data_IF_486066844362
#
_entry.id   IF_486066844362
#
_cell.length_a   1.000
_cell.length_b   1.000
_cell.length_c   1.000
_cell.angle_alpha   90.00
_cell.angle_beta   90.00
_cell.angle_gamma   90.00
#
_symmetry.space_group_name_H-M   'P 1'
#
loop_
_entity.id
_entity.type
_entity.pdbx_description
1 polymer ?
#
# COMPACT_ATOMS: atom_id res chain seq x y z
N UNK A 1 -1.05 52.02 46.30
CA UNK A 1 -1.35 50.34 46.74
C UNK A 1 -1.54 49.30 44.85
N UNK A 2 -0.70 48.27 45.33
CA UNK A 2 -0.98 47.44 44.20
C UNK A 2 -2.67 46.92 44.70
N UNK A 3 -2.73 47.01 43.68
CA UNK A 3 -4.14 46.26 42.97
C UNK A 3 -3.99 44.56 43.04
N UNK A 4 -5.22 43.83 43.43
CA UNK A 4 -5.04 42.17 43.76
C UNK A 4 -4.53 41.60 42.27
N UNK A 5 -4.79 42.01 41.26
CA UNK A 5 -4.67 41.51 40.15
C UNK A 5 -3.16 41.91 39.85
N UNK A 6 -2.69 42.70 40.07
CA UNK A 6 -1.14 43.21 40.30
C UNK A 6 -0.51 42.18 40.73
N UNK A 7 -0.58 41.73 41.81
CA UNK A 7 -0.50 40.43 42.05
C UNK A 7 -0.44 38.70 41.55
N UNK A 8 -0.97 38.72 40.66
CA UNK A 8 -1.90 37.92 40.55
C UNK A 8 -0.83 36.47 39.70
N UNK A 9 -0.67 35.52 39.76
CA UNK A 9 0.10 34.44 39.41
C UNK A 9 0.13 34.17 37.85
N UNK A 10 -1.22 34.52 37.40
CA UNK A 10 -1.09 34.36 36.12
C UNK A 10 -0.20 36.07 35.13
N UNK A 11 -0.50 37.16 36.02
CA UNK A 11 0.13 38.32 35.33
C UNK A 11 1.29 38.37 35.12
N UNK A 12 1.98 37.62 36.72
CA UNK A 12 2.99 37.15 37.12
C UNK A 12 4.17 36.21 36.05
N UNK A 13 3.32 35.22 35.76
CA UNK A 13 3.81 33.92 34.54
C UNK A 13 4.03 35.31 33.09
N UNK A 14 3.01 35.87 33.17
CA UNK A 14 3.12 36.26 31.58
C UNK A 14 4.76 37.37 31.44
N UNK A 15 4.59 38.02 32.48
CA UNK A 15 5.90 38.55 32.73
C UNK A 15 7.43 38.18 32.44
N UNK A 16 6.83 36.75 33.65
CA UNK A 16 8.06 35.67 33.62
C UNK A 16 8.72 35.00 32.24
N UNK A 17 7.44 34.84 31.57
CA UNK A 17 7.58 33.85 29.88
C UNK A 17 8.38 35.36 29.19
N UNK A 18 7.73 36.42 29.30
CA UNK A 18 8.72 37.68 28.70
C UNK A 18 10.47 37.62 29.17
N UNK A 19 10.60 37.03 30.13
CA UNK A 19 11.93 37.34 30.16
C UNK A 19 12.88 36.67 30.06
N UNK A 20 11.65 35.24 29.82
CA UNK A 20 12.18 33.78 29.32
C UNK A 20 12.90 34.18 27.62
N UNK A 21 11.91 34.43 27.37
CA UNK A 21 11.87 34.56 25.54
C UNK A 21 12.77 35.85 25.31
N UNK A 22 12.84 36.47 26.40
CA UNK A 22 14.08 37.54 25.79
C UNK A 22 15.38 37.35 26.21
N UNK A 23 15.38 36.10 27.10
CA UNK A 23 16.88 35.90 26.82
C UNK A 23 17.39 35.23 26.08
N UNK A 24 18.82 35.27 25.60
CA UNK A 24 19.46 35.20 24.30
C UNK A 24 19.74 33.82 24.44
N UNK A 25 20.39 33.46 25.66
CA UNK A 25 20.61 32.09 25.55
C UNK A 25 19.75 31.00 26.43
N UNK A 26 18.78 31.66 26.69
CA UNK A 26 17.03 31.02 26.74
C UNK A 26 16.91 30.11 28.41
N UNK A 27 18.60 31.09 29.17
CA UNK A 27 18.59 31.02 30.69
C UNK A 27 18.17 31.80 31.05
N UNK A 28 17.69 31.83 32.62
CA UNK A 28 17.35 32.86 33.61
C UNK A 28 17.29 32.63 34.93
N UNK A 29 18.12 33.39 35.67
CA UNK A 29 18.16 33.26 36.91
C UNK A 29 16.78 33.96 37.62
N UNK A 30 16.90 32.74 38.73
CA UNK A 30 15.75 32.98 39.32
C UNK A 30 15.83 34.20 40.34
N UNK A 31 16.86 34.79 41.19
CA UNK A 31 17.18 35.57 41.84
C UNK A 31 16.72 37.16 40.79
N UNK A 32 17.50 37.39 40.02
CA UNK A 32 17.31 38.36 38.65
C UNK A 32 15.53 38.63 38.42
N UNK A 33 14.98 37.66 38.08
CA UNK A 33 13.29 37.09 37.85
C UNK A 33 13.15 37.31 38.91
N UNK A 34 13.11 37.02 40.15
CA UNK A 34 12.55 37.95 41.35
C UNK A 34 12.46 39.76 41.69
N UNK A 35 13.57 39.85 41.10
CA UNK A 35 13.98 41.37 41.58
C UNK A 35 13.04 42.43 40.14
N UNK A 36 13.41 41.45 39.34
CA UNK A 36 12.41 41.83 37.69
C UNK A 36 11.34 42.10 37.96
N UNK A 37 10.33 41.23 38.42
CA UNK A 37 8.88 41.12 38.91
C UNK A 37 8.53 41.98 40.21
N UNK A 38 10.00 41.92 40.72
CA UNK A 38 9.28 42.68 42.60
C UNK A 38 8.30 42.10 43.25
N UNK A 39 9.07 40.25 43.37
CA UNK A 39 8.37 39.37 44.12
C UNK A 39 9.15 38.63 44.76
N UNK A 40 8.88 38.18 46.07
CA UNK A 40 9.65 37.25 46.70
C UNK A 40 9.68 35.67 45.67
N UNK A 41 11.23 35.16 46.19
CA UNK A 41 11.37 33.93 45.74
C UNK A 41 10.57 32.92 45.60
N UNK A 42 9.56 32.66 46.76
CA UNK A 42 8.46 31.94 46.83
C UNK A 42 7.61 31.81 45.37
N UNK A 43 6.83 33.24 45.09
CA UNK A 43 5.96 33.33 43.89
C UNK A 43 7.10 33.17 42.42
N UNK A 44 8.48 33.00 42.49
CA UNK A 44 9.12 32.39 41.24
C UNK A 44 8.85 30.58 41.21
N UNK A 45 9.35 30.07 42.38
CA UNK A 45 8.87 28.78 42.29
C UNK A 45 7.60 27.82 41.90
N UNK A 46 6.36 29.16 42.60
CA UNK A 46 4.76 28.55 42.13
C UNK A 46 4.94 28.46 40.40
N UNK A 47 5.65 29.51 39.93
CA UNK A 47 5.75 29.71 38.07
C UNK A 47 6.53 28.71 37.73
N UNK A 48 7.48 28.16 38.30
CA UNK A 48 8.92 27.22 37.61
C UNK A 48 7.91 25.46 37.85
N UNK A 49 7.67 25.60 39.31
CA UNK A 49 6.69 24.42 39.31
C UNK A 49 5.90 23.93 38.29
N UNK A 50 5.01 24.86 37.71
CA UNK A 50 3.81 24.76 36.67
C UNK A 50 4.50 24.40 35.46
N UNK A 51 5.82 25.66 35.23
CA UNK A 51 6.07 25.51 33.77
C UNK A 51 7.28 24.17 33.76
N UNK A 52 7.50 23.50 34.41
CA UNK A 52 8.48 22.46 34.77
C UNK A 52 7.97 21.12 34.74
N UNK A 53 6.42 21.07 35.34
CA UNK A 53 5.17 20.13 35.22
C UNK A 53 4.61 20.18 33.87
N UNK A 54 4.64 21.14 33.28
CA UNK A 54 4.68 21.03 31.58
C UNK A 54 6.15 21.30 30.48
N UNK A 55 6.99 20.89 31.53
CA UNK A 55 7.97 20.55 30.88
C UNK A 55 8.81 21.91 29.86
N UNK A 56 8.28 23.12 29.73
CA UNK A 56 8.40 24.02 29.19
C UNK A 56 10.08 24.78 29.65
N UNK A 57 10.18 24.45 30.86
CA UNK A 57 11.45 24.41 31.45
C UNK A 57 12.46 23.35 32.11
N UNK A 58 13.50 23.72 31.92
CA UNK A 58 14.57 22.45 33.26
C UNK A 58 15.62 23.21 33.99
N UNK A 59 15.40 22.79 35.12
CA UNK A 59 16.55 22.82 35.81
C UNK A 59 18.24 22.57 35.36
N UNK A 60 19.07 23.77 35.00
CA UNK A 60 20.08 24.03 34.40
C UNK A 60 21.19 24.12 35.55
N UNK A 61 21.27 24.63 36.82
CA UNK A 61 21.84 24.81 37.79
C UNK A 61 21.22 25.60 39.14
N UNK A 62 21.74 25.90 40.01
CA UNK A 62 21.21 25.98 41.34
C UNK A 62 20.78 27.73 40.91
N UNK A 63 19.95 28.11 41.37
CA UNK A 63 19.35 29.26 40.75
C UNK A 63 19.10 29.98 39.06
N UNK A 64 19.84 28.66 38.53
CA UNK A 64 19.81 29.10 37.10
C UNK A 64 18.28 27.76 36.22
N UNK A 65 17.21 28.60 35.62
CA UNK A 65 16.42 27.93 34.98
C UNK A 65 17.08 27.93 33.24
N UNK A 66 16.53 26.98 32.40
CA UNK A 66 16.68 27.17 30.99
C UNK A 66 15.43 26.83 30.34
N UNK A 67 15.05 27.53 29.71
CA UNK A 67 13.68 27.23 28.08
C UNK A 67 13.70 26.20 27.23
N UNK A 68 12.73 25.87 27.15
CA UNK A 68 12.71 24.46 26.33
C UNK A 68 12.20 24.98 24.82
N UNK A 69 11.07 25.27 25.17
CA UNK A 69 10.16 25.57 23.96
C UNK A 69 10.44 25.95 22.92
N UNK A 70 11.36 26.55 22.55
CA UNK A 70 12.69 27.24 21.13
C UNK A 70 12.96 25.73 20.95
N UNK A 71 13.58 24.84 21.70
CA UNK A 71 14.52 24.03 20.66
C UNK A 71 13.01 22.69 20.42
N UNK A 72 12.13 22.94 21.15
CA UNK A 72 10.69 21.72 21.34
C UNK A 72 10.12 22.08 19.88
N UNK A 73 10.17 23.31 19.67
CA UNK A 73 9.08 23.99 18.32
C UNK A 73 10.14 23.41 17.53
N UNK A 74 11.64 23.79 17.22
CA UNK A 74 12.65 23.57 16.28
C UNK A 74 12.73 21.85 15.62
N UNK A 75 12.71 21.28 16.58
CA UNK A 75 12.94 19.70 16.56
C UNK A 75 11.48 19.35 15.38
N UNK A 76 10.32 19.68 16.55
CA UNK A 76 9.25 19.36 15.81
C UNK A 76 8.92 19.76 13.80
N UNK A 77 9.31 20.94 14.31
CA UNK A 77 9.82 21.55 12.59
C UNK A 77 10.46 20.88 11.77
N UNK A 78 11.26 20.50 11.63
CA UNK A 78 12.30 19.88 11.32
C UNK A 78 11.60 18.35 11.18
N UNK A 79 11.34 17.37 11.76
CA UNK A 79 10.59 16.36 11.93
C UNK A 79 9.38 16.22 10.83
N UNK A 80 8.71 17.28 11.25
CA UNK A 80 7.78 17.47 10.71
C UNK A 80 8.13 17.73 9.19
N UNK A 81 9.03 18.63 8.53
CA UNK A 81 9.31 18.63 7.29
C UNK A 81 9.88 17.51 6.74
N UNK A 82 11.42 16.48 7.35
CA UNK A 82 10.99 15.66 6.85
C UNK A 82 9.86 14.31 6.88
N UNK A 83 9.82 13.75 7.52
CA UNK A 83 8.11 13.52 7.07
C UNK A 83 7.22 14.28 5.89
N UNK A 84 6.91 15.34 5.55
CA UNK A 84 6.59 15.99 4.57
C UNK A 84 6.73 15.22 3.29
N UNK A 85 8.95 15.72 3.68
CA UNK A 85 9.33 15.11 2.54
C UNK A 85 9.19 13.47 1.83
N UNK A 86 9.25 12.67 2.89
CA UNK A 86 8.88 11.16 2.58
C UNK A 86 7.97 11.29 2.43
N UNK A 87 6.36 11.48 2.69
CA UNK A 87 5.12 11.40 2.07
C UNK A 87 5.25 11.92 0.37
N UNK A 88 5.87 12.98 -0.35
CA UNK A 88 6.06 13.76 -1.64
C UNK A 88 7.01 12.77 -2.07
N UNK A 89 7.86 11.88 -1.39
CA UNK A 89 8.51 10.81 -2.41
C UNK A 89 7.57 9.44 -2.66
N UNK A 90 7.11 8.76 -1.58
CA UNK A 90 5.78 8.07 -1.45
C UNK A 90 4.86 8.26 -2.26
N UNK A 91 4.76 9.36 -2.35
CA UNK A 91 3.50 9.73 -3.61
C UNK A 91 3.57 9.67 -4.96
N UNK A 92 5.13 10.06 -5.13
CA UNK A 92 5.83 9.81 -6.32
C UNK A 92 5.88 8.82 -6.77
N UNK A 93 6.05 7.72 -5.91
CA UNK A 93 6.68 6.27 -6.08
C UNK A 93 4.97 5.40 -6.51
N UNK A 94 4.13 6.19 -5.97
CA UNK A 94 2.87 5.40 -5.83
C UNK A 94 2.48 5.16 -7.85
N UNK A 95 2.65 6.53 -8.13
CA UNK A 95 2.04 7.50 -9.28
C UNK A 95 2.78 6.94 -10.29
N UNK A 96 4.02 6.04 -9.50
CA UNK A 96 4.76 5.81 -10.70
C UNK A 96 3.93 4.37 -11.28
N UNK A 97 4.19 3.39 -10.16
CA UNK A 97 3.43 2.42 -9.80
C UNK A 97 2.46 2.03 -10.61
N UNK A 98 1.59 3.12 -10.62
CA UNK A 98 0.17 3.20 -11.20
C UNK A 98 0.23 3.19 -12.67
N UNK A 99 1.34 4.34 -13.19
CA UNK A 99 1.43 4.16 -14.70
C UNK A 99 2.23 3.04 -15.06
N UNK A 100 2.93 2.12 -14.37
CA UNK A 100 3.14 0.99 -14.90
C UNK A 100 2.23 -0.24 -14.91
N UNK A 101 1.52 0.13 -14.18
CA UNK A 101 0.23 -1.31 -13.79
C UNK A 101 -0.73 -0.26 -15.14
N UNK A 102 -0.86 0.63 -15.72
CA UNK A 102 -1.77 0.90 -16.52
C UNK A 102 -1.13 0.54 -17.97
N UNK A 103 0.27 0.72 -18.07
CA UNK A 103 1.14 0.50 -19.51
C UNK A 103 1.07 -1.11 -19.65
N UNK A 104 0.83 -1.77 -18.33
CA UNK A 104 0.97 -3.42 -18.62
C UNK A 104 -0.19 -3.58 -18.68
N UNK A 105 -1.44 -3.37 -17.72
CA UNK A 105 -2.74 -3.42 -18.50
C UNK A 105 -3.19 -3.33 -20.16
N UNK A 106 -2.96 -2.15 -20.78
CA UNK A 106 -2.40 -1.51 -21.63
C UNK A 106 -2.28 -2.49 -23.13
N UNK A 107 -0.83 -3.09 -22.70
CA UNK A 107 -0.13 -4.11 -23.42
C UNK A 107 -1.14 -5.17 -23.65
N UNK A 108 -1.38 -5.86 -22.73
CA UNK A 108 -1.99 -7.49 -22.42
C UNK A 108 -3.61 -6.66 -22.89
N UNK A 109 -4.44 -5.80 -22.49
CA UNK A 109 -5.45 -5.70 -23.87
C UNK A 109 -4.82 -5.13 -25.06
N UNK A 110 -4.00 -5.12 -25.95
CA UNK A 110 -3.57 -4.69 -26.98
C UNK A 110 -3.14 -6.42 -27.53
N UNK A 111 -2.12 -7.25 -27.03
CA UNK A 111 -2.33 -8.29 -27.13
C UNK A 111 -2.87 -8.99 -27.24
N UNK A 112 -4.45 -9.20 -26.44
CA UNK A 112 -5.59 -10.46 -26.29
C UNK A 112 -6.61 -9.47 -27.20
N UNK A 113 -6.53 -8.15 -27.42
CA UNK A 113 -7.46 -7.44 -28.37
C UNK A 113 -7.41 -7.71 -29.99
N UNK A 114 -6.11 -8.08 -30.16
CA UNK A 114 -5.66 -8.24 -31.39
C UNK A 114 -6.51 -9.63 -32.23
N UNK A 115 -7.35 -8.94 -33.13
CA UNK A 115 -7.89 -9.98 -34.34
C UNK A 115 -7.22 -11.44 -34.66
N UNK A 116 -5.66 -11.22 -34.83
CA UNK A 116 -4.83 -12.36 -35.45
C UNK A 116 -4.96 -13.17 -34.07
N UNK A 117 -4.85 -12.78 -33.09
CA UNK A 117 -4.84 -13.44 -31.67
C UNK A 117 -6.06 -14.17 -30.87
N UNK A 118 -7.46 -14.08 -31.74
CA UNK A 118 -8.63 -14.25 -31.34
C UNK A 118 -9.59 -14.70 -31.76
N UNK A 119 -9.22 -15.98 -33.39
CA UNK A 119 -10.13 -15.89 -33.73
C UNK A 119 -9.65 -17.84 -34.42
N UNK A 120 -10.22 -19.07 -33.72
CA UNK A 120 -9.67 -20.21 -34.56
C UNK A 120 -10.75 -20.71 -35.75
N UNK A 121 -9.84 -20.48 -37.03
CA UNK A 121 -11.11 -21.02 -37.78
C UNK A 121 -11.63 -22.40 -38.33
N UNK A 122 -11.58 -23.18 -37.53
CA UNK A 122 -12.04 -24.55 -37.62
C UNK A 122 -13.04 -25.11 -36.73
N UNK A 123 -14.56 -24.66 -37.09
CA UNK A 123 -15.28 -25.59 -36.73
C UNK A 123 -16.30 -25.56 -37.32
N UNK A 124 -15.84 -25.41 -38.66
CA UNK A 124 -17.18 -25.22 -40.14
C UNK A 124 -17.31 -26.64 -40.91
N UNK A 125 -16.50 -27.88 -40.96
CA UNK A 125 -16.80 -28.77 -41.88
C UNK A 125 -16.88 -30.18 -41.79
N UNK A 126 -17.77 -30.50 -40.44
CA UNK A 126 -18.17 -32.09 -40.20
C UNK A 126 -19.49 -32.09 -40.73
N UNK A 127 -19.94 -31.72 -42.06
CA UNK A 127 -21.29 -32.08 -42.86
C UNK A 127 -20.90 -32.02 -44.24
N UNK A 128 -21.07 -33.07 -44.61
CA UNK A 128 -20.54 -33.44 -46.28
C UNK A 128 -21.02 -32.75 -47.04
N UNK A 129 -20.21 -31.87 -48.41
CA UNK A 129 -20.50 -31.37 -49.36
C UNK A 129 -18.88 -30.79 -50.19
N UNK A 130 -18.19 -31.72 -50.46
CA UNK A 130 -16.72 -31.02 -51.53
C UNK A 130 -17.80 -30.10 -52.30
N UNK A 131 -17.48 -28.72 -52.41
CA UNK A 131 -16.96 -27.38 -53.37
C UNK A 131 -15.92 -27.43 -53.67
N UNK A 132 -15.08 -28.15 -55.04
CA UNK A 132 -13.73 -27.63 -55.58
C UNK A 132 -13.53 -26.26 -55.84
N UNK A 133 -14.26 -25.22 -55.00
CA UNK A 133 -13.52 -23.69 -56.21
C UNK A 133 -13.48 -22.62 -54.42
N UNK A 134 -13.20 -23.55 -53.30
CA UNK A 134 -12.93 -22.31 -52.31
C UNK A 134 -10.90 -21.73 -52.36
N UNK A 135 -10.72 -21.07 -52.81
CA UNK A 135 -9.43 -20.17 -52.33
C UNK A 135 -8.84 -19.80 -51.36
N UNK A 136 -7.87 -20.77 -51.02
CA UNK A 136 -7.11 -20.63 -49.70
C UNK A 136 -6.53 -19.60 -49.08
N UNK A 137 -7.68 -18.46 -48.79
CA UNK A 137 -7.30 -17.10 -47.84
C UNK A 137 -7.10 -17.73 -46.78
N UNK A 138 -5.65 -18.22 -46.03
CA UNK A 138 -5.12 -18.43 -45.11
C UNK A 138 -5.83 -17.24 -44.11
N UNK A 139 -7.10 -18.25 -42.95
CA UNK A 139 -7.28 -16.80 -42.03
C UNK A 139 -5.95 -16.93 -41.40
N UNK A 140 -5.72 -15.86 -40.41
CA UNK A 140 -4.80 -16.20 -39.64
C UNK A 140 -4.90 -17.09 -38.62
N UNK A 141 -4.67 -18.19 -38.23
CA UNK A 141 -4.42 -19.05 -37.06
C UNK A 141 -3.85 -18.48 -36.13
N UNK A 142 -5.18 -18.20 -34.99
CA UNK A 142 -4.94 -18.14 -33.53
C UNK A 142 -3.82 -18.73 -33.09
N UNK A 143 -2.79 -17.60 -32.41
CA UNK A 143 -1.27 -17.87 -31.82
C UNK A 143 -1.59 -18.46 -30.28
N UNK A 144 -2.85 -18.22 -29.75
CA UNK A 144 -2.82 -18.01 -27.86
C UNK A 144 -3.49 -19.63 -28.02
N UNK A 145 -2.94 -20.67 -28.06
CA UNK A 145 -2.95 -21.85 -27.32
C UNK A 145 -1.99 -22.79 -27.13
N UNK A 146 -2.12 -23.81 -26.14
CA UNK A 146 -1.40 -24.75 -25.67
C UNK A 146 -1.71 -26.26 -26.28
N UNK A 147 -0.90 -27.13 -26.96
CA UNK A 147 -0.60 -28.50 -27.43
C UNK A 147 -0.72 -29.08 -26.35
N UNK A 148 -1.41 -30.34 -26.63
CA UNK A 148 -0.89 -31.79 -24.98
C UNK A 148 0.52 -31.93 -25.03
N UNK A 149 1.20 -31.85 -26.28
CA UNK A 149 2.64 -31.38 -25.76
C UNK A 149 3.31 -31.11 -24.59
N UNK A 150 2.69 -29.54 -25.12
CA UNK A 150 3.42 -28.55 -23.91
C UNK A 150 3.12 -28.92 -22.83
N UNK A 151 1.40 -29.45 -22.25
CA UNK A 151 0.54 -29.50 -20.83
C UNK A 151 1.85 -30.91 -20.14
N UNK A 152 2.41 -31.26 -21.59
CA UNK A 152 3.02 -32.79 -20.38
C UNK A 152 4.29 -32.22 -20.69
N UNK A 153 5.15 -31.65 -21.20
CA UNK A 153 6.23 -30.94 -21.10
C UNK A 153 6.61 -30.92 -19.64
N UNK A 154 5.45 -30.14 -18.60
CA UNK A 154 5.57 -29.42 -17.14
C UNK A 154 5.93 -31.03 -16.56
N UNK A 155 7.41 -30.72 -16.05
CA UNK A 155 7.11 -32.45 -14.90
C UNK A 155 6.78 -32.21 -14.08
N UNK A 156 5.60 -31.16 -13.49
CA UNK A 156 4.80 -31.45 -12.54
C UNK A 156 3.63 -32.51 -12.77
N UNK A 157 3.49 -32.54 -13.94
CA UNK A 157 1.94 -33.12 -14.43
C UNK A 157 2.67 -34.74 -15.40
N UNK A 158 3.64 -34.96 -15.06
CA UNK A 158 3.60 -36.45 -15.69
C UNK A 158 2.78 -37.57 -15.06
N UNK A 159 2.58 -38.84 -15.40
CA UNK A 159 2.09 -39.81 -15.10
C UNK A 159 0.33 -39.51 -14.29
N UNK A 160 0.04 -37.96 -14.33
CA UNK A 160 -1.34 -37.34 -13.48
C UNK A 160 -2.52 -37.18 -14.75
N UNK A 161 -3.62 -37.25 -14.76
CA UNK A 161 -4.45 -37.16 -15.08
C UNK A 161 -5.18 -35.37 -15.14
N UNK A 162 -5.15 -35.57 -16.69
CA UNK A 162 -4.95 -33.99 -16.81
C UNK A 162 -6.52 -33.62 -17.07
N UNK A 163 -6.97 -32.57 -16.89
CA UNK A 163 -8.13 -32.28 -17.09
C UNK A 163 -8.46 -30.89 -17.39
N UNK A 164 -8.64 -29.95 -18.54
CA UNK A 164 -8.87 -29.00 -19.36
C UNK A 164 -9.98 -28.63 -19.10
N UNK A 165 -9.86 -27.54 -18.23
CA UNK A 165 -11.68 -26.79 -18.22
C UNK A 165 -11.66 -25.22 -19.23
N UNK A 166 -12.11 -25.23 -19.66
CA UNK A 166 -12.55 -23.65 -20.17
C UNK A 166 -14.06 -23.37 -20.06
N UNK A 167 -14.18 -22.31 -19.08
CA UNK A 167 -15.19 -21.78 -18.61
C UNK A 167 -15.41 -19.93 -19.43
N UNK A 168 -16.10 -19.81 -19.24
CA UNK A 168 -16.58 -18.27 -19.44
C UNK A 168 -16.80 -17.59 -18.30
N UNK A 169 -16.02 -15.95 -18.21
CA UNK A 169 -15.48 -14.82 -17.30
C UNK A 169 -16.90 -15.15 -16.23
N UNK A 170 -16.42 -15.01 -14.85
CA UNK A 170 -16.73 -14.63 -13.69
C UNK A 170 -17.54 -16.44 -13.38
N UNK A 171 -17.33 -17.50 -14.05
CA UNK A 171 -17.35 -18.48 -13.61
C UNK A 171 -17.03 -18.73 -12.50
N UNK A 172 -18.14 -19.30 -10.73
CA UNK A 172 -17.54 -19.79 -10.14
C UNK A 172 -17.22 -21.38 -9.71
N UNK A 173 -15.87 -21.31 -9.23
CA UNK A 173 -15.14 -22.72 -8.73
C UNK A 173 -14.78 -22.81 -7.48
N UNK A 174 -15.85 -23.85 -6.44
CA UNK A 174 -16.21 -24.28 -5.30
C UNK A 174 -15.33 -25.64 -5.16
N UNK A 175 -14.49 -25.80 -4.18
CA UNK A 175 -13.86 -27.28 -3.87
C UNK A 175 -14.15 -27.20 -2.25
N UNK A 176 -15.18 -27.95 -1.88
CA UNK A 176 -15.72 -28.60 -0.64
C UNK A 176 -14.89 -29.21 0.31
N UNK A 177 -14.76 -28.88 1.77
CA UNK A 177 -13.91 -29.44 2.46
C UNK A 177 -13.74 -30.78 2.06
N UNK A 178 -13.10 -31.41 2.16
CA UNK A 178 -12.02 -33.36 2.07
C UNK A 178 -13.26 -33.84 3.38
N UNK A 179 -14.51 -34.37 3.04
CA UNK A 179 -14.78 -35.63 3.92
C UNK A 179 -14.13 -36.84 3.51
N UNK A 180 -13.43 -37.23 4.56
CA UNK A 180 -12.81 -38.58 4.57
C UNK A 180 -12.70 -39.59 3.27
N UNK A 181 -13.53 -39.19 2.40
CA UNK A 181 -13.55 -40.23 0.84
C UNK A 181 -13.78 -39.60 -0.10
N UNK A 182 -14.23 -38.56 -0.45
CA UNK A 182 -14.47 -37.91 -1.41
C UNK A 182 -13.97 -36.27 -2.29
N UNK A 183 -13.12 -36.33 -2.99
CA UNK A 183 -12.96 -35.41 -3.88
C UNK A 183 -13.67 -34.31 -4.78
N UNK A 184 -14.43 -33.48 -4.26
CA UNK A 184 -15.61 -32.74 -5.63
C UNK A 184 -14.96 -31.55 -6.06
N UNK A 185 -15.42 -31.02 -7.11
CA UNK A 185 -15.06 -29.87 -7.44
C UNK A 185 -16.27 -29.11 -8.30
N UNK A 186 -16.19 -28.22 -7.58
CA UNK A 186 -18.33 -27.58 -8.43
C UNK A 186 -17.96 -26.30 -9.07
N UNK A 187 -18.36 -26.35 -10.25
CA UNK A 187 -17.79 -25.30 -10.99
C UNK A 187 -19.70 -24.72 -11.69
N UNK A 188 -19.63 -23.47 -11.50
CA UNK A 188 -21.32 -22.94 -12.26
C UNK A 188 -21.10 -21.61 -12.81
N UNK A 189 -21.19 -21.94 -14.13
CA UNK A 189 -21.91 -20.39 -14.58
C UNK A 189 -22.73 -19.59 -15.51
N UNK A 190 -23.26 -18.44 -15.19
CA UNK A 190 -24.15 -17.69 -15.77
C UNK A 190 -24.04 -17.19 -17.62
N UNK A 191 -23.21 -17.24 -17.79
CA UNK A 191 -22.38 -16.86 -18.70
C UNK A 191 -22.33 -17.57 -20.08
N UNK A 192 -22.49 -18.56 -20.31
CA UNK A 192 -22.24 -19.49 -20.85
C UNK A 192 -21.82 -21.10 -20.66
N UNK A 193 -21.59 -22.00 -21.62
CA UNK A 193 -21.43 -23.26 -21.06
C UNK A 193 -20.13 -23.66 -20.81
N UNK A 194 -19.90 -24.44 -19.82
CA UNK A 194 -18.19 -25.12 -19.33
C UNK A 194 -17.77 -26.40 -20.95
N UNK A 195 -16.83 -25.88 -21.25
CA UNK A 195 -16.29 -27.15 -22.15
C UNK A 195 -14.70 -27.81 -20.92
N UNK A 196 -15.43 -28.80 -21.25
CA UNK A 196 -14.19 -29.81 -20.24
C UNK A 196 -13.71 -30.89 -21.10
N UNK A 197 -12.62 -30.94 -20.93
CA UNK A 197 -11.29 -31.82 -21.85
C UNK A 197 -10.68 -32.72 -20.97
N UNK A 198 -10.64 -34.31 -21.68
CA UNK A 198 -9.37 -34.56 -21.02
C UNK A 198 -8.37 -34.80 -21.86
N UNK A 199 -7.26 -34.56 -21.41
CA UNK A 199 -5.78 -34.69 -21.97
C UNK A 199 -5.57 -36.09 -21.81
N UNK A 200 -5.22 -36.73 -23.17
CA UNK A 200 -4.64 -38.18 -23.11
C UNK A 200 -3.62 -38.23 -22.65
N UNK A 201 -3.75 -39.49 -21.86
CA UNK A 201 -1.77 -40.06 -22.02
C UNK A 201 -1.31 -40.00 -23.36
N UNK A 202 0.05 -39.97 -23.64
CA UNK A 202 0.68 -40.32 -24.67
C UNK A 202 0.49 -42.31 -24.63
N UNK A 203 -0.33 -42.96 -25.16
CA UNK A 203 -0.12 -44.39 -24.95
C UNK A 203 1.22 -44.17 -26.24
N UNK A 204 2.28 -44.79 -25.54
CA UNK A 204 3.29 -45.67 -25.91
C UNK A 204 2.44 -46.66 -26.59
N UNK A 205 1.67 -46.82 -27.62
CA UNK A 205 1.63 -48.36 -28.45
C UNK A 205 2.94 -48.57 -28.78
N UNK A 206 3.32 -49.73 -27.63
CA UNK A 206 4.42 -50.66 -28.02
C UNK A 206 3.41 -51.70 -29.12
N UNK A 207 4.39 -51.14 -30.34
CA UNK A 207 4.31 -52.04 -31.57
C UNK A 207 4.63 -53.42 -31.33
N UNK A 208 3.89 -54.24 -31.63
CA UNK A 208 4.11 -56.10 -31.37
C UNK A 208 5.27 -56.53 -31.83
#
# INVERSE_FOLDING_TARGET
EKTRYDTSLGLLTKKFIRLLSESPDGVVDLNRAAEALEVQKRRIYDITNVLEGIQLIRKKSKNNIQWMGIFEEAAVTAKQQALRGELAELAGMEKTLDQLLQDCALQLRQLTGNQANQRYPYWGKWGGRTDPAFSYTLSPSTLAYVTYQDLRAIGDFQEQTLIAVKAPPETQLEVPDFGEDNLQLHLKSTNGPIEVYLCPEEIVEESP
#
